data_IF_978207893984
#
_entry.id   IF_978207893984
#
_cell.length_a   1.000
_cell.length_b   1.000
_cell.length_c   1.000
_cell.angle_alpha   90.00
_cell.angle_beta   90.00
_cell.angle_gamma   90.00
#
_symmetry.space_group_name_H-M   'P 1'
#
loop_
_entity.id
_entity.type
_entity.pdbx_description
1 polymer ?
#
# COMPACT_ATOMS: atom_id res chain seq x y z
N UNK A 1 -29.88 -6.51 -10.64
CA UNK A 1 -29.04 -6.44 -9.72
C UNK A 1 -27.80 -5.15 -9.76
N UNK A 2 -27.95 -4.75 -9.07
CA UNK A 2 -26.59 -3.76 -9.11
C UNK A 2 -25.35 -4.65 -8.63
N UNK A 3 -24.07 -3.91 -9.42
CA UNK A 3 -22.98 -4.59 -8.93
C UNK A 3 -22.28 -3.64 -7.43
N UNK A 4 -21.87 -4.44 -6.65
CA UNK A 4 -21.61 -4.06 -5.42
C UNK A 4 -20.20 -3.21 -5.57
N UNK A 5 -20.40 -2.32 -5.38
CA UNK A 5 -19.12 -1.45 -5.31
C UNK A 5 -18.50 -1.45 -4.08
N UNK A 6 -17.24 -1.04 -4.13
CA UNK A 6 -16.88 -0.50 -2.66
C UNK A 6 -16.10 0.87 -2.88
N UNK A 7 -16.88 1.41 -1.22
CA UNK A 7 -17.13 2.93 -1.26
C UNK A 7 -15.82 2.92 -0.54
N UNK A 8 -14.83 4.15 -0.87
CA UNK A 8 -13.30 4.58 -0.67
C UNK A 8 -13.96 5.68 1.40
N UNK A 9 -13.86 4.93 2.46
CA UNK A 9 -14.05 5.44 3.61
C UNK A 9 -13.32 6.73 3.69
N UNK A 10 -11.79 6.31 4.08
CA UNK A 10 -11.07 7.25 4.03
C UNK A 10 -9.90 6.93 3.47
N UNK A 11 -8.99 8.21 3.79
CA UNK A 11 -6.90 8.04 2.43
C UNK A 11 -5.98 8.86 4.05
N UNK A 12 -4.96 8.45 3.98
CA UNK A 12 -3.68 9.27 4.09
C UNK A 12 -2.95 8.52 4.09
N UNK A 13 -1.12 9.28 4.28
CA UNK A 13 -0.07 8.49 3.97
C UNK A 13 0.17 8.51 5.03
N UNK A 14 0.98 7.56 5.34
CA UNK A 14 1.46 6.72 7.03
C UNK A 14 3.32 7.10 6.52
N UNK A 15 3.70 8.24 7.29
CA UNK A 15 5.08 8.20 7.40
C UNK A 15 5.86 7.06 8.50
N UNK A 16 6.90 7.15 8.53
CA UNK A 16 7.57 6.23 9.79
C UNK A 16 7.47 6.76 11.52
N UNK A 17 7.66 6.16 12.08
CA UNK A 17 7.50 7.24 13.44
C UNK A 17 8.60 8.22 13.80
N UNK A 18 10.05 6.96 13.84
CA UNK A 18 11.23 7.74 14.08
C UNK A 18 11.89 7.51 13.18
N UNK A 19 11.93 8.39 12.16
CA UNK A 19 12.69 8.53 11.02
C UNK A 19 14.31 8.45 11.20
N UNK A 20 15.17 8.04 10.72
CA UNK A 20 16.46 7.75 11.27
C UNK A 20 17.17 8.55 10.11
N UNK A 21 18.54 9.10 10.50
CA UNK A 21 19.67 9.65 9.46
C UNK A 21 19.51 9.07 8.10
N UNK A 22 19.78 8.01 8.10
CA UNK A 22 19.66 6.84 7.16
C UNK A 22 18.59 7.14 6.00
N UNK A 23 16.90 7.27 6.42
CA UNK A 23 15.82 8.27 5.86
C UNK A 23 16.03 9.23 5.07
N UNK A 24 17.01 10.28 5.47
CA UNK A 24 16.91 11.39 4.78
C UNK A 24 17.74 11.72 3.25
N UNK A 25 18.21 10.20 3.39
CA UNK A 25 19.00 9.27 1.91
C UNK A 25 18.37 9.19 0.69
N UNK A 26 18.92 9.79 -0.79
CA UNK A 26 18.57 8.76 -1.82
C UNK A 26 18.84 7.68 -1.27
N UNK A 27 17.87 6.58 -2.02
CA UNK A 27 18.14 5.24 -1.67
C UNK A 27 18.17 5.13 -3.30
N UNK A 28 19.44 4.41 -3.56
CA UNK A 28 19.78 4.04 -5.27
C UNK A 28 19.55 2.65 -5.71
N UNK A 29 18.75 2.60 -6.60
CA UNK A 29 18.42 1.22 -7.21
C UNK A 29 19.82 0.07 -7.95
N UNK A 30 19.83 -0.90 -7.75
CA UNK A 30 20.54 -2.03 -8.41
C UNK A 30 20.13 -1.99 -9.60
N UNK A 31 21.56 -2.58 -10.79
CA UNK A 31 21.11 -2.68 -11.88
C UNK A 31 19.53 -3.69 -12.02
N UNK A 32 19.64 -4.88 -10.92
CA UNK A 32 18.25 -5.56 -10.94
C UNK A 32 16.95 -5.19 -10.77
N UNK A 33 17.32 -3.80 -9.88
CA UNK A 33 15.51 -3.23 -9.65
C UNK A 33 15.26 -2.91 -10.89
N UNK A 34 16.32 -1.81 -11.36
CA UNK A 34 15.70 -1.10 -12.90
C UNK A 34 15.38 -2.12 -13.56
N UNK A 35 15.95 -3.32 -13.96
CA UNK A 35 15.45 -3.53 -14.78
C UNK A 35 13.78 -4.54 -14.36
N UNK A 36 13.49 -4.46 -13.37
CA UNK A 36 12.26 -4.40 -13.06
C UNK A 36 11.35 -3.83 -12.70
N UNK A 37 12.09 -2.39 -13.01
CA UNK A 37 11.08 -0.54 -13.55
C UNK A 37 9.60 -1.36 -14.08
N UNK A 38 10.05 -1.85 -15.41
CA UNK A 38 8.67 -2.43 -16.26
C UNK A 38 8.01 -3.49 -16.01
N UNK A 39 8.32 -4.14 -14.89
CA UNK A 39 7.46 -5.06 -14.68
C UNK A 39 5.91 -4.07 -13.70
N UNK A 40 4.39 -4.65 -13.77
CA UNK A 40 3.54 -4.22 -12.88
C UNK A 40 3.79 -4.21 -11.39
N UNK A 41 3.53 -3.48 -10.99
CA UNK A 41 3.08 -2.99 -9.35
C UNK A 41 2.64 -4.75 -8.61
N UNK A 42 2.82 -5.14 -8.05
CA UNK A 42 3.17 -6.56 -7.20
C UNK A 42 1.85 -6.15 -6.29
N UNK A 43 1.25 -6.79 -6.51
CA UNK A 43 -0.35 -6.91 -5.73
C UNK A 43 -0.91 -7.86 -5.12
N UNK A 44 -1.28 -8.13 -3.28
CA UNK A 44 -1.14 -9.08 -2.96
C UNK A 44 -2.23 -8.90 -1.75
N UNK A 45 -2.97 -9.66 -1.31
CA UNK A 45 -4.13 -9.25 -0.38
C UNK A 45 -4.39 -10.53 0.58
N UNK A 46 -4.72 -10.46 1.70
CA UNK A 46 -5.01 -11.49 2.79
C UNK A 46 -6.52 -11.38 3.18
N UNK A 47 -6.83 -11.97 3.65
CA UNK A 47 -8.24 -12.02 4.01
C UNK A 47 -8.47 -13.02 5.51
N UNK A 48 -9.20 -11.81 6.34
CA UNK A 48 -9.27 -12.03 8.07
C UNK A 48 -10.66 -12.57 8.16
N UNK A 49 -11.10 -13.61 8.71
CA UNK A 49 -12.66 -13.68 9.62
C UNK A 49 -12.69 -12.56 10.40
N UNK A 50 -13.83 -12.07 10.68
CA UNK A 50 -14.56 -11.10 11.66
C UNK A 50 -14.58 -12.34 12.96
N UNK A 51 -13.57 -11.19 14.61
CA UNK A 51 -13.97 -12.14 15.27
C UNK A 51 -15.28 -12.87 15.80
N UNK A 52 -15.79 -13.63 16.78
CA UNK A 52 -17.14 -14.13 16.83
C UNK A 52 -16.49 -14.09 18.62
N UNK A 53 -17.48 -13.40 19.54
CA UNK A 53 -18.67 -13.06 19.08
C UNK A 53 -18.44 -11.21 19.03
N UNK A 54 -19.36 -10.25 18.13
CA UNK A 54 -18.67 -9.00 17.80
C UNK A 54 -19.20 -8.20 18.79
N UNK A 55 -18.38 -7.59 19.55
CA UNK A 55 -18.55 -6.80 21.52
C UNK A 55 -19.17 -5.22 20.92
N UNK A 56 -18.33 -5.19 19.81
CA UNK A 56 -19.16 -3.61 19.11
C UNK A 56 -18.69 -3.86 17.66
N UNK A 57 -20.01 -4.15 16.42
CA UNK A 57 -20.20 -4.36 15.31
C UNK A 57 -19.53 -2.59 14.48
N UNK A 58 -19.68 -1.80 15.08
CA UNK A 58 -19.60 -0.36 14.41
C UNK A 58 -18.29 0.30 14.83
N UNK A 59 -17.91 -0.32 15.39
CA UNK A 59 -16.27 0.61 15.94
C UNK A 59 -15.44 -0.89 15.64
N UNK A 60 -15.85 -1.74 15.81
CA UNK A 60 -14.49 -3.22 15.87
C UNK A 60 -13.63 -2.84 14.83
N UNK A 61 -13.67 -2.08 13.30
CA UNK A 61 -13.11 -1.71 12.76
C UNK A 61 -11.91 -0.27 12.84
N UNK A 62 -12.01 0.32 13.91
CA UNK A 62 -11.14 1.38 14.14
C UNK A 62 -9.65 0.81 15.01
N UNK A 63 -10.46 -0.20 15.70
CA UNK A 63 -8.94 -0.25 16.53
C UNK A 63 -8.15 -1.16 15.99
N UNK A 64 -8.76 -2.28 14.99
CA UNK A 64 -7.52 -2.86 13.59
C UNK A 64 -6.89 -1.65 12.92
N UNK A 65 -7.60 -0.89 12.64
CA UNK A 65 -7.15 0.32 11.43
C UNK A 65 -5.86 1.08 12.29
N UNK A 66 -6.26 1.60 13.45
CA UNK A 66 -5.17 2.46 13.90
C UNK A 66 -3.95 1.44 14.51
N UNK A 67 -4.02 0.30 14.98
CA UNK A 67 -2.80 -0.52 15.36
C UNK A 67 -2.19 -1.25 13.72
N UNK A 68 -2.77 -1.21 12.60
CA UNK A 68 -2.70 -1.44 11.49
C UNK A 68 -1.63 -0.20 10.80
N UNK A 69 -2.32 1.18 11.09
CA UNK A 69 -1.70 2.15 10.83
C UNK A 69 0.01 2.27 11.20
N UNK A 70 -0.48 2.27 12.93
CA UNK A 70 1.00 2.30 13.90
C UNK A 70 1.63 1.14 13.85
N UNK A 71 1.27 0.19 13.48
CA UNK A 71 2.09 -1.26 13.07
C UNK A 71 3.06 -0.93 11.51
N UNK A 72 2.51 -0.61 10.82
CA UNK A 72 2.90 0.18 9.97
C UNK A 72 4.01 1.55 9.69
N UNK A 73 3.75 2.44 10.31
CA UNK A 73 4.64 3.40 10.60
C UNK A 73 5.96 3.32 10.97
N UNK A 74 6.06 2.04 12.63
CA UNK A 74 6.99 1.65 12.94
C UNK A 74 7.80 0.90 12.19
N UNK A 75 7.17 -0.54 11.00
CA UNK A 75 7.75 -1.02 9.89
C UNK A 75 8.72 -0.01 9.03
N UNK A 76 7.98 1.33 8.94
CA UNK A 76 8.32 2.13 7.81
C UNK A 76 9.79 2.87 8.31
N UNK A 77 10.24 2.51 9.21
CA UNK A 77 11.05 3.06 10.53
C UNK A 77 12.42 2.15 10.07
N UNK A 78 11.92 0.85 9.78
CA UNK A 78 13.07 0.02 9.57
C UNK A 78 13.37 0.02 7.74
N UNK A 79 12.20 -0.15 6.86
CA UNK A 79 11.97 0.24 5.31
C UNK A 79 11.51 1.04 4.79
N UNK A 80 12.41 2.53 5.26
CA UNK A 80 11.90 3.90 4.97
C UNK A 80 12.25 3.88 3.11
N UNK A 81 12.76 3.50 2.31
CA UNK A 81 12.56 3.39 1.00
C UNK A 81 10.95 3.42 0.88
N UNK A 82 9.89 2.09 1.36
CA UNK A 82 8.93 2.27 0.91
C UNK A 82 7.72 3.18 1.27
N UNK A 83 8.36 4.25 2.00
CA UNK A 83 7.94 5.62 3.05
C UNK A 83 7.85 6.84 1.38
N UNK A 84 8.95 6.65 0.22
CA UNK A 84 9.94 7.39 -0.59
C UNK A 84 8.70 7.65 -2.11
N UNK A 85 9.51 8.02 -3.12
CA UNK A 85 9.12 8.06 -3.99
C UNK A 85 10.40 7.82 -4.99
N UNK A 86 9.61 6.86 -6.33
CA UNK A 86 10.91 6.98 -7.40
C UNK A 86 10.54 8.33 -7.90
N UNK A 87 11.96 8.91 -8.49
CA UNK A 87 12.22 9.85 -8.99
C UNK A 87 12.95 9.50 -10.58
N UNK A 88 12.96 9.72 -11.46
CA UNK A 88 13.81 9.99 -12.52
C UNK A 88 14.28 10.85 -12.72
N UNK A 89 15.63 10.89 -13.09
CA UNK A 89 16.12 12.34 -13.42
C UNK A 89 17.27 12.43 -14.69
N UNK A 90 17.23 12.91 -15.08
CA UNK A 90 18.31 13.24 -16.39
C UNK A 90 19.61 14.24 -16.24
N UNK A 91 20.62 13.28 -16.62
CA UNK A 91 22.39 13.99 -16.66
C UNK A 91 22.27 14.61 -17.60
N UNK A 92 23.53 15.73 -17.74
CA UNK A 92 23.83 16.18 -18.90
C UNK A 92 25.28 15.96 -19.16
N UNK A 93 26.07 15.44 -18.19
CA UNK A 93 27.36 14.94 -18.69
C UNK A 93 27.88 14.09 -18.20
N UNK A 94 28.23 12.61 -18.49
CA UNK A 94 27.80 12.43 -19.90
C UNK A 94 25.73 12.66 -19.96
N UNK A 95 24.92 12.57 -21.06
CA UNK A 95 23.72 12.40 -20.98
C UNK A 95 22.98 10.94 -20.51
N UNK A 96 22.40 10.60 -19.38
CA UNK A 96 21.68 9.61 -19.16
C UNK A 96 21.01 9.98 -17.83
N UNK A 97 20.19 8.68 -17.39
CA UNK A 97 19.37 9.18 -16.94
C UNK A 97 19.23 8.22 -15.52
N UNK A 98 19.15 8.71 -14.31
CA UNK A 98 19.29 7.62 -12.95
C UNK A 98 17.53 7.68 -12.61
N UNK A 99 17.37 6.54 -12.05
CA UNK A 99 16.15 5.97 -11.48
C UNK A 99 17.02 6.02 -9.92
N UNK A 100 15.93 6.68 -8.72
CA UNK A 100 16.20 6.58 -7.06
C UNK A 100 15.03 6.73 -6.26
N UNK A 101 15.08 6.54 -5.11
CA UNK A 101 13.72 6.76 -4.54
C UNK A 101 14.42 7.60 -3.57
N UNK A 102 13.63 8.91 -3.59
CA UNK A 102 13.75 10.03 -2.84
C UNK A 102 12.79 9.79 -1.50
N UNK A 103 13.90 8.98 -0.85
CA UNK A 103 13.02 8.94 0.87
C UNK A 103 12.87 10.71 1.62
N UNK A 104 13.11 11.52 1.38
CA UNK A 104 13.42 12.70 2.54
C UNK A 104 11.69 13.24 1.49
N UNK A 105 11.64 13.65 0.61
CA UNK A 105 10.54 14.54 -0.01
C UNK A 105 9.40 13.64 -0.71
N UNK A 106 9.44 12.98 0.35
CA UNK A 106 8.01 12.23 0.29
C UNK A 106 6.92 12.17 1.18
N UNK A 107 5.18 12.59 0.98
CA UNK A 107 4.21 12.24 1.59
C UNK A 107 4.01 11.39 2.85
N UNK A 108 4.82 9.92 2.33
CA UNK A 108 4.88 8.13 3.08
C UNK A 108 4.45 7.72 2.27
N UNK A 109 3.87 6.40 2.82
CA UNK A 109 3.42 4.95 2.48
C UNK A 109 1.57 5.57 2.49
N UNK A 110 0.67 5.33 1.04
CA UNK A 110 -0.30 5.09 0.56
C UNK A 110 -1.42 4.25 1.81
N UNK A 111 -2.54 4.77 2.50
CA UNK A 111 -3.19 4.03 3.32
C UNK A 111 -4.46 4.12 2.81
N UNK A 112 -5.07 3.36 2.76
CA UNK A 112 -6.71 3.71 1.97
C UNK A 112 -7.83 2.45 3.25
N UNK A 113 -8.37 3.10 3.87
CA UNK A 113 -9.78 2.43 4.11
C UNK A 113 -11.06 2.23 3.14
N UNK A 114 -11.90 1.29 2.85
CA UNK A 114 -12.31 1.21 2.00
C UNK A 114 -13.65 0.17 2.58
N UNK A 115 -14.64 0.00 2.13
CA UNK A 115 -16.24 -0.46 3.05
C UNK A 115 -16.67 -1.22 1.43
N UNK A 116 -16.69 -2.79 1.78
CA UNK A 116 -17.56 -3.71 0.43
C UNK A 116 -18.72 -4.25 0.73
N UNK A 117 -19.86 -4.18 0.55
CA UNK A 117 -21.20 -4.87 0.63
C UNK A 117 -21.03 -6.47 0.15
N UNK A 118 -19.96 -7.23 0.34
CA UNK A 118 -19.93 -8.12 0.21
C UNK A 118 -18.91 -9.49 1.34
N UNK A 119 -19.49 -10.40 1.58
CA UNK A 119 -18.96 -11.50 2.52
C UNK A 119 -18.04 -11.87 1.56
N UNK A 120 -17.07 -12.42 3.12
CA UNK A 120 -16.13 -13.40 2.67
C UNK A 120 -16.44 -14.76 1.85
N UNK A 121 -17.32 -14.98 2.07
CA UNK A 121 -18.23 -16.34 1.28
C UNK A 121 -18.25 -16.12 -0.47
N UNK A 122 -18.82 -14.68 -0.41
CA UNK A 122 -19.29 -14.18 -1.85
C UNK A 122 -17.77 -14.24 -2.80
N UNK A 123 -16.46 -14.21 -2.22
CA UNK A 123 -15.92 -13.90 -2.89
C UNK A 123 -14.65 -15.46 -2.78
N UNK A 124 -14.90 -16.36 -2.10
CA UNK A 124 -14.26 -17.62 -1.84
C UNK A 124 -15.24 -19.12 -2.44
N UNK A 125 -16.73 -18.40 -2.71
CA UNK A 125 -17.81 -19.74 -2.99
C UNK A 125 -17.72 -19.87 -4.78
N UNK A 126 -17.31 -18.91 -5.51
CA UNK A 126 -17.07 -18.96 -7.11
C UNK A 126 -16.28 -19.66 -7.44
N UNK A 127 -16.32 -20.27 -8.59
CA UNK A 127 -15.32 -21.01 -9.30
C UNK A 127 -14.11 -20.01 -9.78
N UNK A 128 -14.91 -18.98 -10.40
CA UNK A 128 -13.70 -18.13 -10.62
C UNK A 128 -13.53 -16.66 -9.78
N UNK A 129 -12.49 -15.76 -10.20
CA UNK A 129 -11.89 -14.91 -8.81
C UNK A 129 -13.60 -14.02 -8.94
N UNK A 130 -13.90 -13.36 -8.50
CA UNK A 130 -15.13 -12.04 -9.19
C UNK A 130 -14.59 -11.12 -9.16
N UNK A 131 -14.89 -10.23 -10.74
CA UNK A 131 -14.05 -9.16 -11.20
C UNK A 131 -14.19 -7.82 -10.07
N UNK A 132 -15.06 -7.65 -9.15
CA UNK A 132 -14.67 -7.02 -7.75
C UNK A 132 -13.06 -7.05 -7.70
N UNK A 133 -12.69 -8.26 -6.96
CA UNK A 133 -11.46 -8.27 -7.01
C UNK A 133 -10.15 -7.99 -7.60
N UNK A 134 -10.37 -8.17 -8.19
CA UNK A 134 -9.57 -8.09 -9.72
C UNK A 134 -9.17 -6.86 -9.86
N UNK A 135 -10.45 -5.97 -9.99
CA UNK A 135 -11.06 -4.22 -10.20
C UNK A 135 -9.92 -3.67 -9.25
N UNK A 136 -9.83 -4.35 -8.13
CA UNK A 136 -8.92 -3.11 -6.58
C UNK A 136 -7.47 -3.71 -6.58
N UNK A 137 -7.11 -4.95 -7.56
CA UNK A 137 -5.93 -5.00 -7.35
C UNK A 137 -5.24 -4.16 -7.99
N UNK A 138 -5.94 -4.24 -9.44
CA UNK A 138 -5.09 -3.32 -10.44
C UNK A 138 -5.49 -1.72 -10.70
N UNK A 139 -6.28 -0.95 -9.72
CA UNK A 139 -6.62 0.25 -9.77
C UNK A 139 -6.76 1.34 -8.41
N UNK A 140 -5.78 1.05 -7.50
CA UNK A 140 -5.51 1.89 -6.57
C UNK A 140 -3.88 2.41 -6.45
#
# INVERSE_FOLDING_TARGET
>A
MSTPAVERVSECFVTPESPTQESNQICHLAPWDIAMLSVNYIQKGMLFKKPTPLVDPQHFIQNPLNNLKHSVSLALSHFYPLAGRLVTQKTQDPPSYVVFVDCKNSPGAKFIYATLNMTISDILSPIDVPPIVQSYIYRL
#
